data_IF_217101557395
#
_entry.id   IF_217101557395
#
_cell.length_a   1.000
_cell.length_b   1.000
_cell.length_c   1.000
_cell.angle_alpha   90.00
_cell.angle_beta   90.00
_cell.angle_gamma   90.00
#
_symmetry.space_group_name_H-M   'P 1'
#
loop_
_entity.id
_entity.type
_entity.pdbx_description
1 polymer ?
#
# COMPACT_ATOMS: atom_id res chain seq x y z
N UNK A 1 7.86 -0.75 -27.63
CA UNK A 1 7.58 -0.79 -25.85
C UNK A 1 8.64 -1.80 -25.10
N UNK A 2 8.87 -1.41 -24.27
CA UNK A 2 9.35 -1.88 -23.36
C UNK A 2 8.92 -2.95 -22.59
N UNK A 3 9.27 -4.01 -22.22
CA UNK A 3 8.65 -5.60 -21.90
C UNK A 3 8.12 -5.02 -20.48
N UNK A 4 7.08 -5.55 -20.00
CA UNK A 4 6.79 -5.58 -18.35
C UNK A 4 8.80 -6.43 -17.26
N UNK A 5 8.88 -7.11 -17.65
CA UNK A 5 9.95 -7.75 -17.52
C UNK A 5 11.55 -6.46 -17.44
N UNK A 6 11.39 -5.97 -18.52
CA UNK A 6 12.21 -4.40 -18.62
C UNK A 6 12.20 -3.51 -17.66
N UNK A 7 10.48 -2.99 -17.34
CA UNK A 7 10.60 -1.94 -16.79
C UNK A 7 10.06 -2.39 -15.36
N UNK A 8 10.18 -3.80 -14.88
CA UNK A 8 10.54 -4.39 -13.13
C UNK A 8 12.18 -3.95 -12.82
N UNK A 9 12.68 -4.83 -14.21
CA UNK A 9 14.24 -4.34 -13.50
C UNK A 9 14.68 -2.89 -13.57
N UNK A 10 14.37 -1.95 -14.47
CA UNK A 10 14.53 -0.73 -13.89
C UNK A 10 14.04 0.09 -12.93
N UNK A 11 12.74 0.02 -12.73
CA UNK A 11 12.17 0.48 -11.46
C UNK A 11 12.88 0.06 -9.81
N UNK A 12 13.41 -1.36 -10.15
CA UNK A 12 13.90 -2.38 -9.34
C UNK A 12 15.42 -1.68 -8.53
N UNK A 13 16.11 -1.09 -9.88
CA UNK A 13 17.25 -0.25 -10.09
C UNK A 13 16.89 0.73 -9.46
N UNK A 14 16.48 1.49 -9.63
CA UNK A 14 16.08 2.81 -9.14
C UNK A 14 15.86 3.02 -7.72
N UNK A 15 14.83 1.80 -7.28
CA UNK A 15 14.49 1.61 -5.71
C UNK A 15 16.11 1.18 -4.73
N UNK A 16 16.57 0.39 -5.50
CA UNK A 16 18.53 0.01 -4.98
C UNK A 16 19.27 0.91 -5.06
N UNK A 17 19.47 2.27 -6.00
CA UNK A 17 20.12 2.93 -6.31
C UNK A 17 19.31 3.96 -4.71
N UNK A 18 17.69 4.39 -5.10
CA UNK A 18 17.53 5.11 -3.53
C UNK A 18 17.97 4.60 -2.42
N UNK A 19 17.60 3.47 -2.11
CA UNK A 19 17.91 2.64 -0.61
C UNK A 19 19.39 3.26 -0.30
N UNK A 20 20.82 2.56 -1.42
CA UNK A 20 21.89 2.78 -1.70
C UNK A 20 22.48 4.68 -1.43
N UNK A 21 21.62 5.39 -1.78
CA UNK A 21 21.77 7.04 -1.58
C UNK A 21 21.40 7.39 0.06
N UNK A 22 20.01 6.51 0.27
CA UNK A 22 19.54 6.59 1.73
C UNK A 22 20.66 6.27 3.02
N UNK A 23 21.13 5.48 2.46
CA UNK A 23 22.17 4.81 3.24
C UNK A 23 21.54 3.43 4.24
N UNK A 24 20.68 2.95 3.37
CA UNK A 24 19.57 2.00 3.75
C UNK A 24 20.24 0.67 3.27
N UNK A 25 19.88 -0.36 4.44
CA UNK A 25 20.18 -1.83 3.28
C UNK A 25 19.75 -1.96 2.09
N UNK A 26 19.98 -3.61 1.22
CA UNK A 26 19.31 -3.43 -0.11
C UNK A 26 18.17 -4.55 0.28
N UNK A 27 17.13 -4.01 -0.31
CA UNK A 27 15.94 -4.64 -0.05
C UNK A 27 15.04 -4.22 1.16
N UNK A 28 15.61 -3.24 2.20
CA UNK A 28 14.86 -2.53 2.65
C UNK A 28 13.39 -2.16 2.74
N UNK A 29 13.61 -1.99 1.34
CA UNK A 29 11.76 -1.39 0.54
C UNK A 29 11.38 -2.76 -0.62
N UNK A 30 9.99 -2.83 -0.85
CA UNK A 30 9.64 -3.62 -0.85
C UNK A 30 8.32 -3.17 -2.02
N UNK A 31 9.01 -3.47 -3.34
CA UNK A 31 7.95 -2.89 -4.49
C UNK A 31 6.80 -3.46 -4.57
N UNK A 32 5.48 -2.79 -4.55
CA UNK A 32 3.97 -3.09 -4.51
C UNK A 32 3.92 -2.94 -6.23
N UNK A 33 3.81 -3.83 -6.95
CA UNK A 33 3.12 -3.76 -8.30
C UNK A 33 1.77 -3.27 -8.41
N UNK A 34 1.47 -2.20 -8.59
CA UNK A 34 0.00 -1.32 -8.70
C UNK A 34 -1.02 -2.39 -10.34
N UNK A 35 -1.32 -3.10 -10.30
CA UNK A 35 -2.02 -3.84 -11.61
C UNK A 35 -3.60 -3.43 -11.88
N UNK A 36 -4.14 -2.35 -11.09
CA UNK A 36 -5.39 -1.80 -11.41
C UNK A 36 -5.68 -1.31 -13.00
N UNK A 37 -6.78 -1.72 -13.49
CA UNK A 37 -6.93 -1.73 -14.59
C UNK A 37 -6.11 -2.75 -15.80
N UNK A 38 -4.78 -3.25 -15.36
CA UNK A 38 -4.58 -3.91 -16.27
C UNK A 38 -4.95 -6.00 -16.14
N UNK A 39 -4.69 -6.54 -16.66
CA UNK A 39 -6.06 -7.65 -17.08
C UNK A 39 -4.61 -8.95 -16.12
N UNK A 40 -5.20 -9.95 -15.92
CA UNK A 40 -5.04 -11.20 -14.64
C UNK A 40 -3.35 -11.58 -16.05
N UNK A 41 -3.91 -11.29 -17.23
CA UNK A 41 -2.26 -11.86 -18.42
C UNK A 41 -1.00 -11.20 -17.73
N UNK A 42 -1.32 -9.48 -17.07
CA UNK A 42 -0.19 -8.96 -17.31
C UNK A 42 0.59 -9.12 -16.11
N UNK A 43 -0.93 -9.30 -14.53
CA UNK A 43 -0.05 -9.97 -13.63
C UNK A 43 0.70 -11.16 -13.54
N UNK A 44 -0.01 -11.90 -14.32
CA UNK A 44 1.37 -13.60 -14.62
C UNK A 44 2.25 -13.17 -15.30
N UNK A 45 2.56 -12.64 -16.57
CA UNK A 45 3.67 -11.68 -16.72
C UNK A 45 4.58 -11.28 -15.52
N UNK A 46 4.43 -10.42 -14.70
CA UNK A 46 5.02 -9.55 -13.72
C UNK A 46 5.36 -10.82 -12.61
N UNK A 47 4.42 -11.85 -12.47
CA UNK A 47 4.77 -12.84 -11.32
C UNK A 47 5.63 -13.77 -11.83
N UNK A 48 5.72 -14.40 -13.11
CA UNK A 48 7.02 -14.43 -14.00
C UNK A 48 8.16 -14.22 -14.10
N UNK A 49 8.61 -13.30 -13.91
CA UNK A 49 9.20 -11.85 -13.22
C UNK A 49 9.59 -12.05 -12.53
N UNK A 50 9.26 -12.80 -11.58
CA UNK A 50 9.58 -12.39 -10.05
C UNK A 50 8.75 -11.70 -9.15
N UNK A 51 7.72 -10.82 -9.16
CA UNK A 51 7.03 -9.87 -8.79
C UNK A 51 6.15 -10.57 -7.64
N UNK A 52 6.20 -10.62 -6.23
CA UNK A 52 4.71 -10.95 -5.87
C UNK A 52 3.89 -10.71 -5.19
N UNK A 53 4.50 -9.04 -4.89
CA UNK A 53 3.15 -8.05 -4.00
C UNK A 53 2.45 -7.51 -5.12
N UNK A 54 1.22 -7.46 -5.29
CA UNK A 54 0.35 -7.19 -6.31
C UNK A 54 -0.71 -5.69 -5.47
N UNK A 55 -0.65 -4.48 -5.72
CA UNK A 55 -2.01 -3.25 -5.54
C UNK A 55 -2.73 -3.62 -6.08
N UNK A 56 -4.29 -3.79 -5.82
CA UNK A 56 -5.60 -3.29 -6.62
C UNK A 56 -6.47 -2.12 -5.89
N UNK A 57 -7.13 -1.27 -6.46
CA UNK A 57 -7.59 0.01 -5.64
C UNK A 57 -9.41 -0.56 -5.83
N UNK A 58 -10.03 -1.64 -6.38
CA UNK A 58 -11.13 -1.78 -6.08
C UNK A 58 -11.00 -3.02 -5.73
N UNK A 59 -12.10 -3.65 -4.76
CA UNK A 59 -12.32 -5.24 -4.62
C UNK A 59 -12.82 -5.99 -5.66
N UNK A 60 -13.55 -5.28 -6.59
CA UNK A 60 -13.87 -5.92 -7.71
C UNK A 60 -12.61 -6.18 -8.27
N UNK A 61 -11.41 -5.43 -8.93
CA UNK A 61 -10.49 -6.19 -9.16
C UNK A 61 -10.06 -7.53 -8.75
N UNK A 62 -9.86 -7.38 -7.45
CA UNK A 62 -9.89 -8.41 -6.40
C UNK A 62 -10.44 -9.68 -6.89
N UNK A 63 -11.66 -9.64 -7.02
CA UNK A 63 -12.67 -10.73 -7.45
C UNK A 63 -12.45 -11.05 -8.50
N UNK A 64 -12.11 -10.02 -9.74
CA UNK A 64 -11.48 -10.88 -10.94
C UNK A 64 -10.32 -11.66 -11.40
N UNK A 65 -9.44 -11.02 -10.39
CA UNK A 65 -7.72 -11.38 -10.69
C UNK A 65 -7.73 -12.74 -9.44
N UNK A 66 -8.05 -12.66 -8.52
CA UNK A 66 -7.60 -13.72 -7.48
C UNK A 66 -7.71 -14.92 -7.86
N UNK A 67 -8.84 -15.61 -8.74
CA UNK A 67 -9.38 -16.72 -8.64
C UNK A 67 -8.50 -17.32 -9.94
N UNK A 68 -7.77 -16.26 -11.42
CA UNK A 68 -7.19 -17.21 -11.80
C UNK A 68 -5.44 -17.01 -11.44
N UNK A 69 -5.08 -17.34 -10.29
CA UNK A 69 -4.12 -17.28 -9.68
C UNK A 69 -4.16 -18.68 -8.53
N UNK A 70 -3.23 -19.57 -8.16
CA UNK A 70 -2.99 -20.34 -6.96
C UNK A 70 -2.74 -20.03 -6.06
N UNK A 71 -3.61 -20.10 -4.47
CA UNK A 71 -3.50 -20.10 -3.41
C UNK A 71 -2.03 -20.15 -2.92
N UNK A 72 -1.42 -20.56 -3.44
CA UNK A 72 0.08 -21.84 -2.61
C UNK A 72 0.95 -20.70 -3.38
N UNK A 73 1.08 -20.61 -4.75
CA UNK A 73 2.22 -20.12 -5.72
C UNK A 73 2.07 -18.52 -6.30
N UNK A 74 1.08 -17.93 -5.64
CA UNK A 74 0.32 -16.78 -6.64
C UNK A 74 0.92 -15.57 -6.06
N UNK A 75 -0.12 -14.76 -6.67
CA UNK A 75 0.44 -13.33 -6.07
C UNK A 75 0.08 -13.05 -4.17
N UNK A 76 0.76 -11.84 -3.43
CA UNK A 76 0.23 -11.24 -2.75
C UNK A 76 -0.66 -10.21 -2.95
N UNK A 77 -1.89 -9.70 -2.58
CA UNK A 77 -2.85 -9.44 -3.22
C UNK A 77 -2.71 -7.92 -1.58
N UNK A 78 -2.72 -7.09 -2.42
CA UNK A 78 -3.23 -5.56 -1.46
C UNK A 78 -4.22 -4.33 -2.04
N UNK A 79 -5.06 -4.56 -0.95
CA UNK A 79 -6.23 -3.56 -1.94
C UNK A 79 -5.40 -2.73 -0.63
N UNK A 80 -5.57 -1.52 -1.86
CA UNK A 80 -4.52 -0.23 -1.50
C UNK A 80 -5.76 1.22 -1.69
N UNK A 81 -6.84 1.05 -2.40
CA UNK A 81 -7.48 1.91 -2.36
C UNK A 81 -8.69 1.98 -1.58
N UNK A 82 -9.51 3.38 -1.38
CA UNK A 82 -10.29 3.19 -0.28
C UNK A 82 -11.02 2.16 -0.25
N UNK A 83 -11.72 1.55 0.91
CA UNK A 83 -12.38 0.50 1.13
C UNK A 83 -13.88 0.84 2.00
N UNK A 84 -14.89 0.81 1.25
CA UNK A 84 -15.80 1.42 1.69
C UNK A 84 -16.65 -0.30 2.13
N UNK A 85 -17.21 0.02 3.67
CA UNK A 85 -17.54 -0.56 4.37
C UNK A 85 -17.99 -1.72 4.28
N UNK A 86 -19.15 -1.78 3.20
CA UNK A 86 -20.33 -2.55 2.42
C UNK A 86 -19.26 -3.85 1.66
N UNK A 87 -18.06 -3.45 1.44
CA UNK A 87 -17.17 -4.44 0.89
C UNK A 87 -16.20 -5.13 1.33
N UNK A 88 -16.36 -4.69 2.75
CA UNK A 88 -15.43 -5.20 3.75
C UNK A 88 -15.33 -6.87 3.45
N UNK A 89 -16.31 -7.31 3.36
CA UNK A 89 -16.16 -8.89 4.33
C UNK A 89 -15.67 -9.58 2.84
N UNK A 90 -15.91 -9.12 1.63
CA UNK A 90 -15.21 -9.25 0.64
C UNK A 90 -13.93 -9.02 0.36
N UNK A 91 -13.57 -8.02 0.66
CA UNK A 91 -12.13 -7.43 0.76
C UNK A 91 -11.23 -8.58 1.92
N UNK A 92 -12.09 -9.26 3.20
CA UNK A 92 -11.94 -9.89 3.48
C UNK A 92 -11.29 -10.90 3.62
N UNK A 93 -11.84 -11.86 2.16
CA UNK A 93 -11.87 -13.35 1.77
C UNK A 93 -10.69 -13.26 0.35
N UNK A 94 -10.93 -11.63 0.01
CA UNK A 94 -9.73 -12.20 -1.27
C UNK A 94 -8.27 -11.47 -1.01
N UNK A 95 -8.30 -10.22 0.19
CA UNK A 95 -6.94 -9.47 -0.07
C UNK A 95 -5.79 -10.18 0.92
N UNK A 96 -4.95 -9.96 1.39
CA UNK A 96 -3.70 -10.57 2.30
C UNK A 96 -3.44 -9.27 2.81
N UNK A 97 -3.44 -7.79 2.47
CA UNK A 97 -3.15 -7.01 3.09
C UNK A 97 -4.21 -5.57 2.54
N UNK A 98 -4.27 -4.63 3.65
CA UNK A 98 -5.58 -3.96 3.76
C UNK A 98 -4.83 -2.60 3.77
N UNK A 99 -4.42 -1.52 3.26
CA UNK A 99 -3.48 -0.70 2.93
C UNK A 99 -4.64 0.46 3.55
N UNK A 100 -5.68 0.72 3.18
CA UNK A 100 -6.83 1.76 3.30
C UNK A 100 -7.80 1.73 4.68
N UNK A 101 -7.27 1.34 5.91
CA UNK A 101 -8.09 1.75 7.01
C UNK A 101 -8.30 2.79 7.57
N UNK A 102 -9.17 3.34 6.88
CA UNK A 102 -9.03 5.06 7.51
C UNK A 102 -10.23 5.00 8.54
N UNK A 103 -10.98 3.93 9.11
CA UNK A 103 -11.89 4.55 10.16
C UNK A 103 -12.36 3.02 11.10
N UNK A 104 -13.06 3.58 12.51
CA UNK A 104 -12.94 1.93 13.48
C UNK A 104 -13.94 0.99 12.88
N UNK A 105 -15.15 1.87 11.85
CA UNK A 105 -16.36 0.88 11.46
C UNK A 105 -15.95 0.33 9.99
N UNK A 106 -14.57 0.34 9.42
CA UNK A 106 -13.95 -0.04 8.54
C UNK A 106 -13.18 -1.88 9.45
N UNK A 107 -12.75 -0.97 9.93
CA UNK A 107 -11.62 -2.26 10.73
C UNK A 107 -12.83 -3.04 11.57
N UNK A 108 -13.52 -2.87 12.30
CA UNK A 108 -14.49 -4.12 12.90
C UNK A 108 -15.34 -4.72 11.70
N UNK A 109 -15.76 -4.33 10.63
CA UNK A 109 -16.16 -4.94 9.57
C UNK A 109 -15.15 -5.78 9.00
N UNK A 110 -14.02 -5.77 8.83
CA UNK A 110 -12.71 -6.65 8.27
C UNK A 110 -12.95 -7.51 9.54
N UNK A 111 -12.50 -7.63 10.28
CA UNK A 111 -12.05 -8.08 11.75
C UNK A 111 -13.19 -9.64 12.08
N UNK A 112 -14.58 -8.80 11.91
CA UNK A 112 -15.88 -9.94 12.14
C UNK A 112 -15.90 -10.68 11.10
N UNK A 113 -15.19 -9.86 9.73
CA UNK A 113 -15.43 -11.04 8.20
C UNK A 113 -14.83 -11.46 7.77
N UNK A 114 -13.41 -11.75 8.55
CA UNK A 114 -12.18 -12.17 8.13
C UNK A 114 -11.86 -13.77 8.72
N UNK A 115 -11.74 -14.74 7.53
CA UNK A 115 -11.83 -16.55 8.40
C UNK A 115 -10.35 -16.46 8.13
N UNK A 116 -8.99 -15.21 8.13
CA UNK A 116 -7.74 -15.61 7.75
C UNK A 116 -7.44 -14.53 8.27
N UNK A 117 -5.65 -14.81 8.51
CA UNK A 117 -5.18 -13.36 9.05
C UNK A 117 -5.31 -12.26 7.72
N UNK A 118 -4.82 -11.22 8.45
CA UNK A 118 -4.61 -10.39 7.28
C UNK A 118 -3.88 -8.80 8.34
N UNK A 119 -3.31 -8.55 7.13
CA UNK A 119 -2.22 -7.70 7.13
C UNK A 119 -2.58 -6.03 7.00
N UNK A 120 -3.25 -5.44 8.45
CA UNK A 120 -3.49 -3.93 7.47
C UNK A 120 -2.37 -2.70 7.91
N UNK A 121 -2.82 -1.50 7.28
CA UNK A 121 -2.04 -0.48 7.77
C UNK A 121 -3.19 0.89 7.88
N UNK A 122 -2.95 2.00 8.64
CA UNK A 122 -4.04 2.33 8.70
C UNK A 122 -3.52 3.93 7.67
N UNK A 123 -4.47 4.14 7.25
CA UNK A 123 -4.34 5.42 5.81
C UNK A 123 -4.84 6.42 6.84
N UNK A 124 -3.61 7.26 6.23
CA UNK A 124 -3.70 9.00 7.02
C UNK A 124 -3.53 9.97 5.70
N UNK A 125 -4.82 11.00 5.82
CA UNK A 125 -4.51 12.30 5.36
C UNK A 125 -3.58 13.34 5.31
N UNK A 126 -2.13 13.18 4.63
CA UNK A 126 -1.62 14.10 5.68
C UNK A 126 -0.68 15.00 4.35
N UNK A 127 -2.10 14.92 3.31
CA UNK A 127 -1.61 16.51 2.06
C UNK A 127 -1.80 17.10 2.66
N UNK A 128 -2.94 18.04 3.37
CA UNK A 128 -4.18 18.65 3.51
C UNK A 128 -5.09 19.09 2.86
N UNK A 129 -5.21 17.96 1.40
CA UNK A 129 -6.41 17.96 0.52
C UNK A 129 -6.92 17.20 1.23
N UNK A 130 -8.70 17.84 1.81
CA UNK A 130 -10.12 17.70 1.93
C UNK A 130 -10.60 16.45 1.27
N UNK A 131 -10.36 16.53 -0.40
CA UNK A 131 -10.64 15.36 -1.02
C UNK A 131 -10.19 14.15 -0.88
N UNK A 132 -9.07 14.27 -0.12
CA UNK A 132 -8.36 12.92 -0.13
C UNK A 132 -8.97 11.91 0.70
N UNK A 133 -8.69 10.47 0.58
CA UNK A 133 -9.18 9.64 1.45
C UNK A 133 -7.82 9.49 2.73
N UNK A 134 -8.23 8.51 3.69
CA UNK A 134 -7.52 8.67 4.81
C UNK A 134 -8.07 8.99 6.07
N UNK A 135 -7.69 8.94 7.08
CA UNK A 135 -8.38 9.86 8.49
C UNK A 135 -7.84 10.84 8.53
N UNK A 136 -8.35 12.05 8.83
CA UNK A 136 -7.61 13.39 9.36
C UNK A 136 -8.31 13.76 10.71
N UNK A 137 -7.28 14.83 11.44
CA UNK A 137 -7.63 14.85 13.16
C UNK A 137 -6.46 14.46 13.53
N UNK A 138 -5.64 14.32 12.84
CA UNK A 138 -4.14 14.22 13.56
C UNK A 138 -4.08 12.88 14.58
N UNK A 139 -3.27 12.77 15.53
CA UNK A 139 -2.90 11.71 16.09
C UNK A 139 -3.53 11.06 17.15
N UNK A 140 -4.71 11.98 17.53
CA UNK A 140 -5.68 11.14 18.48
C UNK A 140 -6.60 10.54 17.78
N UNK A 141 -7.38 10.65 16.21
CA UNK A 141 -7.91 9.92 15.85
C UNK A 141 -7.41 8.64 14.76
N UNK A 142 -5.68 8.73 14.95
CA UNK A 142 -4.63 7.43 14.83
C UNK A 142 -5.29 6.77 16.19
N UNK A 143 -4.81 7.08 17.11
CA UNK A 143 -4.84 6.36 18.56
C UNK A 143 -5.87 5.50 18.44
N UNK A 144 -7.15 6.20 18.19
CA UNK A 144 -8.70 5.14 18.60
C UNK A 144 -8.45 4.03 17.47
N UNK A 145 -7.76 4.07 16.05
CA UNK A 145 -7.36 3.06 15.22
C UNK A 145 -6.59 2.27 15.84
N UNK A 146 -5.73 2.78 16.22
CA UNK A 146 -4.41 1.21 17.11
C UNK A 146 -5.31 0.57 17.65
N UNK A 147 -5.77 1.45 18.78
CA UNK A 147 -6.89 0.52 19.99
C UNK A 147 -7.68 -0.32 19.20
N UNK A 148 -8.35 -0.01 18.61
CA UNK A 148 -9.22 -1.10 17.98
C UNK A 148 -8.73 -2.10 17.29
N UNK A 149 -7.77 -2.03 16.48
CA UNK A 149 -6.61 -2.78 15.74
C UNK A 149 -6.04 -3.79 16.75
N UNK A 150 -5.56 -3.25 17.66
CA UNK A 150 -4.69 -3.88 18.93
C UNK A 150 -5.80 -4.69 19.71
N UNK A 151 -6.72 -4.46 19.47
CA UNK A 151 -8.25 -5.61 19.63
C UNK A 151 -8.51 -6.59 18.68
N UNK A 152 -8.42 -6.54 18.16
CA UNK A 152 -8.66 -6.77 16.26
C UNK A 152 -8.22 -8.56 16.37
N UNK A 153 -9.17 -9.81 16.65
CA UNK A 153 -8.95 -11.06 16.54
C UNK A 153 -7.80 -11.24 15.25
N UNK A 154 -8.32 -10.87 14.10
CA UNK A 154 -7.97 -11.41 12.69
C UNK A 154 -7.01 -10.26 11.89
N UNK A 155 -7.08 -9.64 12.53
CA UNK A 155 -6.25 -8.12 11.62
C UNK A 155 -5.10 -8.01 12.24
N UNK A 156 -3.75 -7.70 11.86
CA UNK A 156 -2.44 -7.40 12.25
C UNK A 156 -2.06 -6.35 11.76
N UNK A 157 -2.27 -5.51 12.47
CA UNK A 157 -1.46 -3.77 12.01
C UNK A 157 0.36 -3.70 12.26
N UNK A 158 0.39 -3.64 10.69
CA UNK A 158 1.75 -3.79 10.48
C UNK A 158 2.19 -2.36 10.62
N UNK A 159 1.37 -0.89 10.48
CA UNK A 159 1.70 0.14 10.25
C UNK A 159 0.95 0.95 9.52
N UNK A 160 1.88 1.91 8.78
CA UNK A 160 0.97 2.92 8.30
C UNK A 160 0.90 3.08 6.60
N UNK A 161 0.38 4.09 6.27
CA UNK A 161 -0.23 4.33 4.47
C UNK A 161 0.34 5.68 4.62
N UNK A 162 0.39 6.85 3.70
CA UNK A 162 -0.36 8.29 3.15
C UNK A 162 0.28 7.78 1.73
N UNK A 163 -0.57 9.36 1.09
CA UNK A 163 -0.41 9.68 -0.23
C UNK A 163 0.35 11.34 0.01
N UNK A 164 1.38 11.73 -1.03
CA UNK A 164 1.47 13.34 -0.52
C UNK A 164 0.53 13.72 -1.54
N UNK A 165 0.02 15.06 -1.86
CA UNK A 165 -0.07 15.79 -3.28
C UNK A 165 0.13 15.61 -4.23
N UNK A 166 -0.97 15.62 -5.25
CA UNK A 166 -0.68 14.97 -6.73
C UNK A 166 0.10 16.23 -7.11
N UNK A 167 1.44 16.07 -7.51
CA UNK A 167 2.67 16.66 -8.47
C UNK A 167 2.89 17.83 -7.14
N UNK A 168 3.07 17.11 -5.79
CA UNK A 168 4.01 17.81 -4.84
C UNK A 168 5.65 17.67 -5.08
N UNK A 169 5.98 19.26 -4.97
CA UNK A 169 7.30 19.12 -5.39
C UNK A 169 8.16 18.39 -3.70
N UNK A 170 9.33 18.14 -4.04
CA UNK A 170 10.03 17.52 -3.61
C UNK A 170 10.08 18.09 -1.72
N UNK A 171 10.15 19.19 -1.53
CA UNK A 171 10.04 19.60 -0.32
C UNK A 171 8.39 19.18 0.69
N UNK A 172 7.63 19.44 0.12
CA UNK A 172 6.02 19.32 0.23
C UNK A 172 5.66 17.45 0.36
N UNK A 173 6.26 16.50 -1.14
CA UNK A 173 6.47 14.90 -0.72
C UNK A 173 7.06 14.83 0.50
N UNK A 174 8.40 15.46 0.92
CA UNK A 174 9.16 14.70 1.97
C UNK A 174 8.56 14.90 2.85
N UNK A 175 8.01 16.42 3.42
CA UNK A 175 7.59 16.68 4.29
C UNK A 175 5.96 15.70 4.92
N UNK A 176 5.32 15.03 3.74
CA UNK A 176 4.44 14.30 4.19
C UNK A 176 4.64 13.21 4.73
N UNK A 177 5.88 12.65 3.91
CA UNK A 177 6.32 11.20 4.10
C UNK A 177 7.14 11.70 5.48
N UNK A 178 8.19 12.40 6.25
CA UNK A 178 8.64 12.45 7.38
C UNK A 178 7.12 12.84 8.26
N UNK A 179 6.30 12.93 8.52
CA UNK A 179 5.64 13.41 9.45
C UNK A 179 4.91 12.44 9.52
N UNK A 180 4.48 11.61 8.57
CA UNK A 180 3.68 9.96 8.53
C UNK A 180 4.79 8.91 9.35
N UNK A 181 6.24 8.71 9.47
CA UNK A 181 6.94 7.94 9.95
C UNK A 181 7.29 8.40 11.61
N UNK A 182 7.11 9.86 11.51
CA UNK A 182 7.10 10.58 12.97
C UNK A 182 5.79 10.06 13.86
N UNK A 183 4.82 9.59 13.51
CA UNK A 183 3.24 9.39 13.57
C UNK A 183 3.59 7.81 13.90
N UNK A 184 4.05 7.26 12.97
CA UNK A 184 4.82 5.34 13.60
C UNK A 184 5.56 5.84 14.63
N UNK A 185 6.80 6.31 14.52
CA UNK A 185 7.96 6.18 15.69
C UNK A 185 6.80 6.68 16.86
N UNK A 186 5.86 7.66 16.78
CA UNK A 186 5.30 7.85 18.21
C UNK A 186 4.05 6.59 18.47
N UNK A 187 3.34 5.98 17.82
CA UNK A 187 2.91 5.01 18.44
C UNK A 187 3.80 4.03 18.59
N UNK A 188 4.77 3.66 18.28
CA UNK A 188 5.70 2.61 18.38
C UNK A 188 6.05 2.46 20.01
N UNK A 189 6.02 3.77 20.20
CA UNK A 189 6.65 4.18 21.69
C UNK A 189 5.69 4.07 23.19
N UNK A 190 4.59 4.32 22.40
CA UNK A 190 3.57 4.72 22.93
C UNK A 190 2.47 3.52 23.51
N UNK A 191 2.30 3.19 22.63
CA UNK A 191 1.74 1.88 22.71
C UNK A 191 2.86 0.45 22.90
N UNK A 192 4.06 0.28 22.76
CA UNK A 192 4.91 -0.78 22.70
C UNK A 192 5.07 -1.68 22.04
N UNK A 193 4.44 -1.55 20.89
CA UNK A 193 4.67 -2.04 19.34
C UNK A 193 5.70 -2.11 18.74
N UNK A 194 5.51 -3.00 17.57
CA UNK A 194 6.09 -2.74 16.03
C UNK A 194 5.14 -2.72 14.98
N UNK A 195 5.67 -1.47 13.95
CA UNK A 195 5.37 -0.79 13.37
C UNK A 195 6.01 -1.00 11.77
N UNK A 196 6.42 -2.16 11.32
CA UNK A 196 7.28 -2.01 10.55
C UNK A 196 7.34 -1.25 9.32
N UNK A 197 5.72 -1.51 8.19
CA UNK A 197 5.67 -0.88 7.37
C UNK A 197 5.17 0.50 7.38
N UNK A 198 5.60 1.68 6.77
CA UNK A 198 5.76 2.82 6.04
C UNK A 198 4.86 2.77 4.10
N UNK A 199 4.03 2.31 3.85
CA UNK A 199 3.22 2.13 2.40
C UNK A 199 3.62 3.95 1.85
N UNK A 200 4.47 4.36 1.60
CA UNK A 200 4.17 6.02 1.31
C UNK A 200 5.42 5.53 -0.30
N UNK A 201 4.80 6.75 -1.23
CA UNK A 201 5.79 6.83 -2.85
C UNK A 201 5.19 6.66 -3.68
N UNK A 202 5.17 6.76 -4.48
CA UNK A 202 4.23 6.71 -6.05
C UNK A 202 5.32 6.75 -6.99
N UNK A 203 4.95 6.40 -8.52
CA UNK A 203 6.06 6.70 -9.49
C UNK A 203 6.76 8.19 -9.82
N UNK A 204 6.00 8.50 -9.14
CA UNK A 204 6.58 10.06 -8.96
C UNK A 204 7.11 10.79 -8.29
N UNK A 205 7.09 9.77 -7.05
CA UNK A 205 7.92 10.41 -5.90
C UNK A 205 8.43 9.53 -4.69
N UNK A 206 8.96 7.98 -5.08
CA UNK A 206 8.97 7.31 -4.38
C UNK A 206 10.74 7.54 -3.85
N UNK A 207 11.76 7.69 -4.69
CA UNK A 207 12.75 8.02 -4.41
C UNK A 207 12.71 9.00 -2.73
N UNK A 208 12.32 9.92 -2.79
CA UNK A 208 11.50 11.08 -1.75
C UNK A 208 11.23 9.98 -0.69
N UNK A 209 10.15 9.35 -0.85
CA UNK A 209 9.65 8.36 -0.11
C UNK A 209 10.64 7.83 0.96
N UNK A 210 11.28 6.82 -0.03
CA UNK A 210 12.72 5.71 0.07
C UNK A 210 13.66 6.47 1.26
N UNK A 211 14.45 7.70 0.85
CA UNK A 211 14.71 9.14 1.50
C UNK A 211 14.35 8.81 3.13
N UNK A 212 12.78 9.31 2.98
CA UNK A 212 11.91 9.50 4.66
C UNK A 212 11.55 8.17 5.05
N UNK A 213 12.02 6.80 4.69
CA UNK A 213 12.18 6.03 5.46
C UNK A 213 11.12 5.05 5.04
N UNK A 214 10.22 4.94 3.67
CA UNK A 214 9.62 3.99 3.10
C UNK A 214 9.71 2.48 3.14
N UNK A 215 8.84 1.68 3.42
CA UNK A 215 9.37 0.20 3.27
C UNK A 215 8.14 -0.66 1.93
N UNK A 216 7.12 0.21 1.78
CA UNK A 216 6.10 -0.12 0.61
C UNK A 216 6.30 1.08 -0.61
N UNK A 217 6.55 0.89 -1.56
CA UNK A 217 6.55 1.82 -2.81
C UNK A 217 5.78 1.10 -3.49
N UNK A 218 4.40 2.60 -4.04
CA UNK A 218 3.28 1.66 -4.83
C UNK A 218 3.91 2.26 -6.17
N UNK A 219 4.31 1.34 -7.44
CA UNK A 219 4.44 1.87 -8.18
C UNK A 219 3.39 1.20 -9.32
N UNK A 220 2.78 1.85 -10.28
CA UNK A 220 2.13 1.19 -11.97
C UNK A 220 2.79 1.61 -12.78
N UNK A 221 2.32 2.96 -13.40
CA UNK A 221 2.61 3.17 -15.46
C UNK A 221 4.32 2.72 -15.16
N UNK A 222 5.21 3.03 -14.49
CA UNK A 222 6.28 3.03 -14.28
C UNK A 222 6.62 0.89 -14.84
N UNK A 223 5.63 -0.14 -14.78
CA UNK A 223 5.85 -1.23 -14.14
C UNK A 223 5.01 -1.63 -15.69
N UNK A 224 3.81 -1.40 -15.45
CA UNK A 224 2.90 -1.95 -16.80
C UNK A 224 2.46 -0.93 -17.99
N UNK A 225 3.02 0.82 -18.08
CA UNK A 225 2.63 1.46 -19.11
C UNK A 225 1.54 2.81 -18.88
N UNK A 226 1.39 3.40 -19.50
CA UNK A 226 0.33 4.30 -19.88
C UNK A 226 -1.29 3.57 -19.88
N UNK A 227 -2.23 4.14 -18.92
CA UNK A 227 -3.72 3.42 -19.17
C UNK A 227 -4.10 3.41 -20.63
N UNK A 228 -4.73 2.06 -20.92
CA UNK A 228 -5.44 1.90 -21.91
C UNK A 228 -6.67 2.63 -21.49
N UNK A 229 -7.58 3.34 -21.62
CA UNK A 229 -8.46 3.77 -21.38
C UNK A 229 -9.30 3.18 -22.58
N UNK A 230 -9.70 2.22 -22.60
CA UNK A 230 -10.28 1.64 -23.45
C UNK A 230 -11.63 2.31 -23.64
N UNK A 231 -11.83 2.88 -24.91
CA UNK A 231 -12.78 3.72 -25.52
C UNK A 231 -14.34 2.48 -25.22
N UNK A 232 -15.32 2.88 -24.26
CA UNK A 232 -16.19 2.45 -24.05
C UNK A 232 -17.26 3.02 -23.00
#
# INVERSE_FOLDING_TARGET
MASIRDNLKAVRERIALAEEQSGRAPGSVRLLAVSKTFPAEDVAEALRCGQRDFGENRVQELETKVPHFSAEAGPVWHLIGHLQTNKAAKAAALADWIHSVDSVRVLEKLDRSAEKDIRILLELNLSGEEAKTGMAGGYDALQKLIESALSATHLKLDGLMTMAALGADEKTARSTFAALRELRDRAEREYSIRLPELSMGMSADFEYAIREGSTIVRIGTAIFGGRDYGVR
#
